data_IF_755259013960
#
_entry.id   IF_755259013960
#
_cell.length_a   1.000
_cell.length_b   1.000
_cell.length_c   1.000
_cell.angle_alpha   90.00
_cell.angle_beta   90.00
_cell.angle_gamma   90.00
#
_symmetry.space_group_name_H-M   'P 1'
#
loop_
_entity.id
_entity.type
_entity.pdbx_description
1 polymer ?
#
# COMPACT_ATOMS: atom_id res chain seq x y z
N UNK A 1 -14.20 66.19 8.22
CA UNK A 1 -13.33 65.77 8.28
C UNK A 1 -13.35 64.62 9.34
N UNK A 2 -14.13 64.30 10.56
CA UNK A 2 -14.06 62.92 10.84
C UNK A 2 -14.20 60.94 10.35
N UNK A 3 -15.12 61.61 9.44
CA UNK A 3 -15.85 60.37 8.44
C UNK A 3 -14.42 59.66 7.37
N UNK A 4 -13.55 60.23 7.35
CA UNK A 4 -12.67 60.51 6.07
C UNK A 4 -11.74 60.02 6.99
N UNK A 5 -11.21 60.20 8.35
CA UNK A 5 -10.12 59.70 8.47
C UNK A 5 -10.21 58.07 9.26
N UNK A 6 -11.80 58.12 9.74
CA UNK A 6 -12.52 56.75 10.49
C UNK A 6 -11.96 55.61 9.46
N UNK A 7 -12.44 55.80 7.71
CA UNK A 7 -12.29 55.14 6.43
C UNK A 7 -10.92 54.67 6.19
N UNK A 8 -10.02 55.86 6.54
CA UNK A 8 -8.49 55.56 6.19
C UNK A 8 -7.78 54.72 6.93
N UNK A 9 -7.82 54.60 8.61
CA UNK A 9 -7.65 54.08 9.62
C UNK A 9 -7.99 52.14 8.91
N UNK A 10 -9.41 52.28 8.43
CA UNK A 10 -10.04 51.06 8.46
C UNK A 10 -9.41 49.96 7.08
N UNK A 11 -9.00 50.99 6.04
CA UNK A 11 -8.63 50.18 5.14
C UNK A 11 -7.05 49.61 4.99
N UNK A 12 -6.34 50.78 5.96
CA UNK A 12 -4.75 50.27 6.34
C UNK A 12 -4.84 48.61 7.61
N UNK A 13 -5.69 49.06 7.82
CA UNK A 13 -6.03 47.96 9.21
C UNK A 13 -6.34 46.63 8.31
N UNK A 14 -7.49 46.64 7.24
CA UNK A 14 -7.44 45.49 6.66
C UNK A 14 -6.58 44.78 5.78
N UNK A 15 -5.32 46.05 5.31
CA UNK A 15 -4.65 45.33 4.30
C UNK A 15 -3.43 44.87 5.28
N UNK A 16 -3.09 45.08 6.45
CA UNK A 16 -1.75 44.66 7.49
C UNK A 16 -2.37 43.45 7.57
N UNK A 17 -3.62 43.23 8.22
CA UNK A 17 -3.93 41.61 8.35
C UNK A 17 -4.21 40.69 7.58
N UNK A 18 -4.73 41.25 5.94
CA UNK A 18 -4.06 40.44 4.99
C UNK A 18 -2.75 39.95 4.78
N UNK A 19 -2.05 41.14 4.96
CA UNK A 19 -0.20 40.61 4.63
C UNK A 19 -0.02 39.61 5.49
N UNK A 20 -0.62 39.86 6.35
CA UNK A 20 0.05 38.63 8.06
C UNK A 20 -0.43 37.21 7.67
N UNK A 21 -1.68 37.33 7.41
CA UNK A 21 -2.62 35.93 7.15
C UNK A 21 -1.86 35.50 5.96
N UNK A 22 -1.63 35.95 4.68
CA UNK A 22 -0.89 35.27 3.46
C UNK A 22 1.06 35.10 4.28
N UNK A 23 1.29 35.86 5.35
CA UNK A 23 2.83 35.61 5.44
C UNK A 23 2.59 34.29 5.78
N UNK A 24 1.87 34.12 7.26
CA UNK A 24 1.53 32.45 7.96
C UNK A 24 1.28 31.68 6.97
N UNK A 25 0.83 32.08 6.00
CA UNK A 25 0.19 30.73 5.82
C UNK A 25 1.13 30.22 4.46
N UNK A 26 1.87 30.80 3.84
CA UNK A 26 3.16 30.87 3.09
C UNK A 26 4.32 29.96 3.84
N UNK A 27 4.31 30.68 4.86
CA UNK A 27 5.54 30.34 5.91
C UNK A 27 5.04 28.68 6.62
N UNK A 28 3.86 28.06 6.81
CA UNK A 28 3.37 27.04 7.44
C UNK A 28 3.05 26.10 6.40
N UNK A 29 3.12 26.56 5.03
CA UNK A 29 3.13 25.51 3.36
C UNK A 29 4.61 25.34 3.11
N UNK A 30 5.60 26.22 3.38
CA UNK A 30 6.98 25.76 3.31
C UNK A 30 7.57 25.04 3.91
N UNK A 31 7.55 25.19 5.71
CA UNK A 31 7.40 24.22 6.73
C UNK A 31 7.06 22.89 6.43
N UNK A 32 5.64 23.03 6.17
CA UNK A 32 4.68 21.67 5.92
C UNK A 32 5.81 20.92 4.79
N UNK A 33 5.80 21.81 3.79
CA UNK A 33 6.65 20.98 2.37
C UNK A 33 7.86 20.62 2.97
N UNK A 34 8.82 20.86 3.36
CA UNK A 34 10.17 20.25 3.65
C UNK A 34 10.01 19.71 4.97
N UNK A 35 8.65 19.43 6.19
CA UNK A 35 8.33 17.86 6.74
C UNK A 35 7.91 17.09 5.72
N UNK A 36 7.59 17.26 4.69
CA UNK A 36 6.48 16.42 3.71
C UNK A 36 7.63 15.09 2.99
N UNK A 37 8.65 16.17 2.63
CA UNK A 37 9.73 15.91 1.64
C UNK A 37 10.67 14.94 2.48
N UNK A 38 10.86 15.15 4.07
CA UNK A 38 11.92 14.44 4.61
C UNK A 38 11.15 13.11 4.90
N UNK A 39 9.85 12.94 5.34
CA UNK A 39 9.40 11.96 6.01
C UNK A 39 9.08 10.95 4.54
N UNK A 40 9.08 11.67 3.39
CA UNK A 40 8.24 10.87 2.16
C UNK A 40 9.49 10.50 1.79
N UNK A 41 10.71 10.71 1.92
CA UNK A 41 12.06 9.55 1.34
C UNK A 41 12.58 9.18 2.20
N UNK A 42 12.32 9.17 3.50
CA UNK A 42 12.59 8.45 4.54
C UNK A 42 11.79 7.04 4.36
N UNK A 43 10.38 7.40 3.99
CA UNK A 43 9.49 6.06 3.80
C UNK A 43 9.80 4.92 2.47
N UNK A 44 9.65 6.05 1.63
CA UNK A 44 10.06 5.43 0.31
C UNK A 44 11.66 4.84 0.33
N UNK A 45 12.47 5.25 0.99
CA UNK A 45 13.57 4.47 1.28
C UNK A 45 13.50 3.35 1.90
N UNK A 46 12.73 3.58 3.05
CA UNK A 46 12.05 1.55 3.78
C UNK A 46 11.86 1.23 2.89
N UNK A 47 10.60 1.92 2.04
CA UNK A 47 9.87 0.63 1.12
C UNK A 47 11.18 0.06 0.16
N UNK A 48 11.87 0.34 -0.50
CA UNK A 48 12.96 0.20 -1.28
C UNK A 48 13.65 -1.00 -0.82
N UNK A 49 14.53 -1.00 0.52
CA UNK A 49 14.88 -1.61 1.33
C UNK A 49 13.56 -2.81 1.60
N UNK A 50 12.45 -2.88 1.50
CA UNK A 50 11.57 -4.11 1.69
C UNK A 50 11.79 -5.00 0.50
N UNK A 51 11.29 -3.67 -0.63
CA UNK A 51 10.75 -4.91 -2.01
C UNK A 51 12.73 -5.13 -2.38
N UNK A 52 13.69 -4.62 -1.97
CA UNK A 52 14.91 -5.53 -1.91
C UNK A 52 15.20 -6.83 -1.36
N UNK A 53 14.96 -6.81 -0.42
CA UNK A 53 14.79 -7.94 0.32
C UNK A 53 13.81 -8.87 -0.08
N UNK A 54 12.50 -8.69 -0.52
CA UNK A 54 11.72 -9.57 -1.34
C UNK A 54 12.43 -10.06 -2.81
N UNK A 55 12.95 -9.14 -3.66
CA UNK A 55 13.76 -9.54 -4.50
C UNK A 55 14.85 -10.55 -4.37
N UNK A 56 15.50 -10.40 -3.21
CA UNK A 56 16.63 -10.94 -2.95
C UNK A 56 15.99 -12.45 -2.75
N UNK A 57 15.05 -12.78 -2.18
CA UNK A 57 14.55 -13.87 -1.68
C UNK A 57 13.43 -14.77 -3.05
N UNK A 58 13.56 -13.85 -4.19
CA UNK A 58 13.23 -14.12 -5.44
C UNK A 58 11.62 -14.27 -5.59
N UNK A 59 11.13 -13.60 -4.48
CA UNK A 59 9.61 -13.09 -4.50
C UNK A 59 9.18 -12.04 -5.84
N UNK A 60 9.96 -11.36 -5.89
CA UNK A 60 10.08 -10.03 -6.54
C UNK A 60 10.93 -9.94 -8.08
N UNK A 61 10.64 -9.41 -9.28
CA UNK A 61 11.31 -9.20 -9.99
C UNK A 61 12.37 -7.60 -9.87
N UNK A 62 13.59 -7.72 -9.63
CA UNK A 62 13.94 -6.03 -9.39
C UNK A 62 13.88 -5.11 -10.41
N UNK A 63 13.35 -4.96 -11.91
CA UNK A 63 13.47 -4.73 -12.59
C UNK A 63 12.20 -4.00 -12.68
N UNK A 64 11.49 -4.83 -12.00
CA UNK A 64 9.45 -3.67 -11.35
C UNK A 64 9.85 -2.57 -10.35
N UNK A 65 10.36 -2.76 -9.07
CA UNK A 65 11.12 -2.55 -8.23
C UNK A 65 10.70 -0.82 -8.29
N UNK A 66 10.96 -0.30 -9.03
CA UNK A 66 10.83 0.96 -9.49
C UNK A 66 9.67 1.54 -9.84
N UNK A 67 9.06 0.79 -10.84
CA UNK A 67 7.55 1.05 -11.09
C UNK A 67 6.40 0.80 -10.08
N UNK A 68 6.52 -0.43 -8.83
CA UNK A 68 5.71 -0.33 -8.05
C UNK A 68 5.95 0.53 -7.20
N UNK A 69 7.22 1.28 -6.86
CA UNK A 69 7.99 2.40 -5.45
C UNK A 69 6.92 3.80 -6.20
N UNK A 70 6.72 3.60 -7.02
CA UNK A 70 6.54 5.00 -7.92
C UNK A 70 5.06 4.87 -8.17
N UNK A 71 4.27 3.53 -8.18
CA UNK A 71 2.89 3.47 -8.26
C UNK A 71 1.97 3.92 -6.41
N UNK A 72 2.80 3.46 -5.85
CA UNK A 72 2.67 3.57 -4.50
C UNK A 72 3.20 4.91 -3.87
N UNK A 73 3.35 6.16 -4.61
CA UNK A 73 3.87 7.66 -4.42
C UNK A 73 2.37 8.31 -3.55
N UNK A 74 1.40 8.30 -4.43
CA UNK A 74 0.07 8.46 -3.65
C UNK A 74 -0.15 8.41 -2.36
N UNK A 75 0.10 6.75 -2.23
CA UNK A 75 -0.35 6.25 -0.83
C UNK A 75 0.41 6.39 0.27
N UNK A 76 1.54 7.00 -0.36
CA UNK A 76 2.38 7.52 0.71
C UNK A 76 2.19 8.76 1.50
N UNK A 77 2.34 9.94 0.14
CA UNK A 77 1.40 10.93 -0.10
C UNK A 77 0.10 11.02 1.34
N UNK A 78 -0.56 10.34 0.85
CA UNK A 78 -1.72 10.40 1.53
C UNK A 78 -1.94 10.22 3.16
N UNK A 79 -0.80 9.23 3.37
CA UNK A 79 -0.81 9.23 4.77
C UNK A 79 -0.20 9.86 5.26
N UNK A 80 1.16 10.85 4.95
CA UNK A 80 1.78 11.73 5.29
C UNK A 80 1.15 13.13 5.63
N UNK A 81 0.57 13.44 4.45
CA UNK A 81 0.20 14.99 4.53
C UNK A 81 -0.21 15.59 5.41
N UNK A 82 -1.68 15.04 6.10
CA UNK A 82 -1.90 15.37 7.41
C UNK A 82 -0.91 15.46 8.88
N UNK A 83 -0.53 14.56 8.62
CA UNK A 83 0.65 14.58 9.91
C UNK A 83 1.60 15.74 9.52
N UNK A 84 2.29 15.68 8.04
CA UNK A 84 3.17 16.98 7.71
C UNK A 84 2.60 18.20 8.20
N UNK A 85 1.33 18.85 7.67
CA UNK A 85 0.42 19.79 7.83
C UNK A 85 0.23 20.02 9.57
N UNK A 86 0.12 18.77 10.41
CA UNK A 86 0.06 19.24 12.32
C UNK A 86 1.70 19.70 12.29
N UNK A 87 2.17 19.04 11.62
CA UNK A 87 4.00 19.00 12.38
C UNK A 87 3.90 20.39 11.37
N UNK A 88 3.79 21.22 10.57
CA UNK A 88 4.30 22.48 9.95
C UNK A 88 4.03 23.00 11.04
N UNK A 89 2.15 23.15 11.18
CA UNK A 89 1.63 24.64 11.88
C UNK A 89 2.72 24.32 13.21
N UNK A 90 2.97 23.45 14.07
CA UNK A 90 3.27 23.15 15.37
C UNK A 90 4.34 23.82 15.04
N UNK A 91 5.51 23.46 14.63
CA UNK A 91 6.98 24.34 13.85
C UNK A 91 6.51 25.68 13.71
N UNK A 92 6.35 26.14 12.76
CA UNK A 92 6.27 27.45 12.25
C UNK A 92 5.23 28.29 13.94
N UNK A 93 4.77 27.93 14.64
CA UNK A 93 3.92 28.31 15.38
C UNK A 93 5.35 29.02 16.58
N UNK A 94 5.73 28.01 16.59
CA UNK A 94 6.73 27.58 18.50
C UNK A 94 8.03 28.39 17.54
N UNK A 95 8.68 28.65 16.12
CA UNK A 95 9.47 29.50 16.07
C UNK A 95 8.90 30.93 15.77
N UNK A 96 7.66 31.56 15.57
CA UNK A 96 7.53 32.90 15.72
C UNK A 96 7.41 33.53 17.25
N UNK A 97 7.16 32.29 18.13
CA UNK A 97 7.33 32.31 19.24
C UNK A 97 8.79 32.70 20.09
N UNK A 98 9.40 31.67 19.62
CA UNK A 98 10.93 31.54 19.70
C UNK A 98 11.81 33.38 19.46
N UNK A 99 11.29 33.60 17.82
CA UNK A 99 11.90 34.71 17.40
C UNK A 99 11.24 36.06 18.01
N UNK A 100 10.23 35.63 19.03
CA UNK A 100 8.78 37.05 19.24
C UNK A 100 8.86 37.93 18.16
N UNK A 101 8.48 37.08 16.80
CA UNK A 101 7.69 37.56 15.46
C UNK A 101 6.12 37.53 16.21
N UNK A 102 5.67 36.62 16.90
CA UNK A 102 4.33 36.73 17.16
C UNK A 102 4.15 37.82 17.74
N UNK A 103 4.54 38.95 18.69
CA UNK A 103 4.15 40.06 19.45
C UNK A 103 4.06 41.01 18.04
N UNK A 104 4.36 40.48 16.88
CA UNK A 104 4.32 41.54 15.66
C UNK A 104 2.52 41.17 15.16
N UNK A 105 2.23 40.27 15.62
CA UNK A 105 1.01 39.41 15.23
C UNK A 105 -0.21 40.24 16.15
N UNK A 106 0.21 40.26 17.65
CA UNK A 106 -0.23 40.58 18.63
C UNK A 106 -0.59 42.47 18.48
N UNK A 107 0.37 42.98 18.37
CA UNK A 107 0.26 44.41 18.59
C UNK A 107 -0.28 45.22 17.25
N UNK A 108 -1.08 44.35 16.15
CA UNK A 108 -2.02 44.96 15.38
C UNK A 108 -3.08 44.39 15.55
N UNK A 109 -3.83 44.04 16.81
CA UNK A 109 -4.84 43.61 17.47
C UNK A 109 -5.45 42.48 16.93
N UNK A 110 -4.56 41.27 16.17
CA UNK A 110 -4.98 39.70 16.21
C UNK A 110 -5.03 39.15 17.53
N UNK A 111 -5.94 38.18 17.53
CA UNK A 111 -6.52 37.38 18.74
C UNK A 111 -5.31 36.12 17.78
N UNK A 112 -5.08 34.55 19.15
CA UNK A 112 -4.92 33.61 18.96
C UNK A 112 -6.07 32.95 18.14
N UNK A 113 -7.05 33.21 18.35
CA UNK A 113 -8.35 32.81 17.19
C UNK A 113 -8.41 33.42 16.11
N UNK A 114 -7.57 34.59 15.85
CA UNK A 114 -7.52 35.12 14.20
C UNK A 114 -6.64 34.36 13.26
N UNK A 115 -5.44 34.03 14.23
CA UNK A 115 -4.49 33.03 13.76
C UNK A 115 -5.03 31.96 13.43
N UNK A 116 -5.73 30.93 14.20
CA UNK A 116 -6.72 29.67 13.30
C UNK A 116 -7.16 30.02 12.32
N UNK A 117 -8.03 30.86 12.56
CA UNK A 117 -8.87 31.30 10.80
C UNK A 117 -8.09 31.39 9.80
N UNK A 118 -7.10 32.20 10.01
CA UNK A 118 -6.60 32.29 8.77
C UNK A 118 -5.45 31.04 8.40
N UNK A 119 -5.41 30.46 8.96
CA UNK A 119 -5.21 28.71 8.79
C UNK A 119 -6.03 27.65 7.91
N UNK A 120 -7.60 27.70 8.12
CA UNK A 120 -8.64 27.49 7.92
C UNK A 120 -9.02 27.41 6.44
N UNK A 121 -8.18 28.25 5.56
CA UNK A 121 -8.68 28.35 4.16
C UNK A 121 -7.21 26.85 3.33
N UNK A 122 -5.88 27.25 4.13
CA UNK A 122 -4.86 26.06 3.99
C UNK A 122 -5.45 24.77 4.15
N UNK A 123 -5.68 24.67 5.40
CA UNK A 123 -6.41 23.76 6.21
C UNK A 123 -7.44 22.56 5.04
N UNK A 124 -8.51 23.64 4.93
CA UNK A 124 -9.47 23.13 3.79
C UNK A 124 -8.59 22.46 2.27
N UNK A 125 -7.66 22.99 2.09
CA UNK A 125 -7.27 22.73 1.09
C UNK A 125 -6.16 21.71 0.93
N UNK A 126 -5.40 21.16 2.01
CA UNK A 126 -5.54 20.02 2.60
C UNK A 126 -6.07 19.11 2.60
N UNK A 127 -7.57 18.93 3.43
CA UNK A 127 -7.82 18.12 3.48
C UNK A 127 -8.44 18.04 2.18
N UNK A 128 -8.99 18.63 1.27
CA UNK A 128 -9.33 17.95 -0.07
C UNK A 128 -8.97 17.62 -1.21
N UNK A 129 -6.80 17.97 -0.83
CA UNK A 129 -6.38 16.86 -1.78
C UNK A 129 -6.25 15.70 -1.31
N UNK A 130 -6.24 15.59 0.33
CA UNK A 130 -5.77 14.30 1.17
C UNK A 130 -7.32 13.56 0.76
N UNK A 131 -8.45 14.08 0.87
CA UNK A 131 -9.62 13.11 0.43
C UNK A 131 -9.92 13.17 -0.85
N UNK A 132 -8.94 13.71 -1.90
CA UNK A 132 -9.26 13.37 -3.64
C UNK A 132 -8.11 12.11 -3.64
N UNK A 133 -6.83 12.08 -2.83
CA UNK A 133 -6.26 11.19 -2.99
C UNK A 133 -6.23 9.91 -2.59
N UNK A 134 -6.80 9.79 -1.49
CA UNK A 134 -7.60 8.35 -0.42
C UNK A 134 -8.48 8.21 -1.18
N UNK A 135 -9.63 8.78 -1.88
CA UNK A 135 -10.80 7.97 -2.25
C UNK A 135 -10.45 7.84 -3.66
N UNK A 136 -9.75 8.56 -4.53
CA UNK A 136 -9.65 7.99 -5.71
C UNK A 136 -8.31 7.26 -6.34
N UNK A 137 -7.54 8.54 -6.07
CA UNK A 137 -5.23 8.27 -6.55
C UNK A 137 -5.03 6.71 -5.89
N UNK A 138 -4.96 6.92 -4.38
CA UNK A 138 -4.72 6.16 -4.16
C UNK A 138 -5.12 4.75 -3.90
N UNK A 139 -6.28 4.01 -3.80
CA UNK A 139 -6.46 2.73 -4.07
C UNK A 139 -6.52 2.74 -5.70
N UNK A 140 -6.61 2.96 -6.85
CA UNK A 140 -5.99 3.22 -7.88
C UNK A 140 -4.89 2.67 -8.48
N UNK A 141 -3.62 3.02 -7.65
CA UNK A 141 -2.68 3.21 -7.93
C UNK A 141 -1.80 1.98 -7.13
N UNK A 142 -2.73 1.49 -5.50
CA UNK A 142 -2.60 0.77 -5.02
C UNK A 142 -2.91 -1.20 -5.79
N UNK A 143 -3.62 -0.72 -6.06
CA UNK A 143 -4.23 -1.81 -7.05
C UNK A 143 -3.22 -2.33 -8.40
N UNK A 144 -3.46 -1.58 -9.02
CA UNK A 144 -2.55 -1.28 -10.44
C UNK A 144 -0.90 -1.96 -9.99
N UNK A 145 -0.01 -1.59 -9.09
CA UNK A 145 0.64 -2.30 -8.30
C UNK A 145 1.00 -3.36 -8.02
N UNK A 146 -0.18 -3.59 -7.14
CA UNK A 146 -0.34 -5.01 -6.54
C UNK A 146 -0.56 -6.30 -7.97
N UNK A 147 -0.89 -5.78 -9.12
CA UNK A 147 -1.26 -6.47 -10.58
C UNK A 147 -0.17 -6.54 -11.38
N UNK A 148 0.88 -5.57 -11.40
CA UNK A 148 2.24 -5.92 -11.57
C UNK A 148 2.86 -6.90 -10.88
N UNK A 149 2.67 -6.44 -9.46
CA UNK A 149 3.27 -8.04 -8.26
C UNK A 149 2.89 -9.23 -8.88
N UNK A 150 1.49 -9.18 -9.55
CA UNK A 150 1.10 -10.72 -9.18
C UNK A 150 1.00 -11.56 -9.94
N UNK A 151 1.69 -10.64 -11.47
CA UNK A 151 1.76 -10.81 -13.23
C UNK A 151 3.02 -11.36 -13.13
N UNK A 152 3.98 -10.56 -12.26
CA UNK A 152 5.48 -11.32 -13.14
C UNK A 152 5.60 -12.48 -11.68
N UNK A 153 5.11 -12.02 -10.79
CA UNK A 153 5.53 -13.15 -9.49
C UNK A 153 5.02 -14.40 -9.36
N UNK A 154 3.58 -14.74 -10.57
CA UNK A 154 3.50 -16.03 -10.85
C UNK A 154 4.61 -16.94 -11.81
N UNK A 155 4.90 -16.27 -13.05
CA UNK A 155 5.83 -17.15 -13.57
C UNK A 155 7.13 -16.83 -12.86
N UNK A 156 7.94 -15.62 -12.49
CA UNK A 156 9.14 -15.69 -11.56
C UNK A 156 8.96 -16.62 -10.50
N UNK A 157 8.01 -17.04 -10.06
CA UNK A 157 8.52 -17.53 -8.76
C UNK A 157 8.49 -19.06 -9.19
N UNK A 158 8.01 -19.52 -10.41
CA UNK A 158 8.21 -20.96 -10.39
C UNK A 158 10.06 -20.67 -11.44
N UNK A 159 10.25 -19.67 -12.14
CA UNK A 159 11.05 -19.53 -12.70
C UNK A 159 12.44 -19.14 -11.76
N UNK A 160 12.17 -19.08 -10.43
CA UNK A 160 13.28 -18.34 -9.24
C UNK A 160 12.89 -19.20 -8.09
N UNK A 161 12.20 -20.70 -8.15
CA UNK A 161 12.86 -21.29 -6.98
C UNK A 161 14.02 -22.16 -7.18
N UNK A 162 14.65 -21.84 -6.30
CA UNK A 162 16.17 -22.24 -6.09
C UNK A 162 15.57 -23.53 -5.56
N UNK A 163 16.10 -24.59 -6.42
CA UNK A 163 17.25 -26.04 -5.97
C UNK A 163 17.54 -26.33 -4.83
N UNK A 164 16.90 -27.15 -4.19
CA UNK A 164 17.23 -27.81 -2.54
C UNK A 164 16.59 -26.98 -1.54
N UNK A 165 15.96 -25.81 -1.83
CA UNK A 165 15.37 -25.22 -1.00
C UNK A 165 13.65 -25.42 -0.94
N UNK A 166 13.12 -25.26 0.31
CA UNK A 166 11.98 -25.32 0.59
C UNK A 166 11.24 -23.85 0.44
N UNK A 167 10.19 -23.75 -0.49
CA UNK A 167 9.43 -22.23 -0.69
C UNK A 167 8.29 -22.47 -0.25
N UNK A 168 7.69 -21.76 0.07
CA UNK A 168 6.12 -21.60 0.83
C UNK A 168 5.79 -20.93 0.20
N UNK A 169 4.02 -21.69 -0.39
CA UNK A 169 3.44 -20.70 -0.53
C UNK A 169 2.56 -19.32 0.33
N UNK A 170 2.28 -18.14 -0.13
CA UNK A 170 2.13 -17.25 0.83
C UNK A 170 0.56 -17.19 0.93
N UNK A 171 -0.28 -18.12 0.93
CA UNK A 171 -1.90 -18.06 1.14
C UNK A 171 -2.21 -19.49 1.46
N UNK A 172 -1.55 -20.54 1.07
CA UNK A 172 -1.67 -22.07 1.60
C UNK A 172 -1.06 -22.33 2.82
N UNK A 173 -0.75 -23.12 4.03
CA UNK A 173 0.27 -23.87 4.21
C UNK A 173 1.10 -24.77 3.80
N UNK A 174 1.54 -24.73 2.61
CA UNK A 174 1.75 -25.34 2.04
C UNK A 174 3.39 -24.85 1.38
N UNK A 175 3.97 -25.95 0.97
CA UNK A 175 5.38 -25.58 0.16
C UNK A 175 5.58 -26.64 -0.83
N UNK A 176 6.64 -26.03 -1.55
CA UNK A 176 7.03 -27.00 -2.81
C UNK A 176 8.87 -26.99 -2.46
N UNK A 177 9.02 -28.43 -2.53
CA UNK A 177 10.91 -28.55 -2.53
C UNK A 177 11.62 -29.51 -3.89
N UNK A 178 12.45 -28.71 -4.13
CA UNK A 178 12.84 -29.42 -5.98
C UNK A 178 14.07 -29.52 -5.09
N UNK A 179 14.80 -30.87 -5.92
CA UNK A 179 15.93 -31.44 -5.60
C UNK A 179 17.04 -30.71 -7.02
N UNK A 180 16.25 -30.49 -8.39
CA UNK A 180 17.14 -30.06 -9.21
C UNK A 180 16.29 -29.48 -9.91
N UNK A 181 16.61 -28.66 -11.16
CA UNK A 181 15.96 -27.76 -12.26
C UNK A 181 17.05 -27.40 -13.34
N UNK A 182 16.06 -28.29 -14.68
CA UNK A 182 16.66 -28.26 -15.53
C UNK A 182 16.09 -27.46 -16.84
N UNK A 183 16.42 -26.26 -17.09
CA UNK A 183 15.74 -25.03 -17.89
C UNK A 183 14.14 -25.03 -17.29
N UNK A 184 13.26 -25.45 -17.81
CA UNK A 184 11.80 -25.34 -17.29
C UNK A 184 11.73 -26.36 -16.66
N UNK A 185 11.97 -27.46 -16.48
CA UNK A 185 11.45 -28.69 -15.61
C UNK A 185 12.01 -28.74 -14.51
N UNK A 186 11.51 -28.90 -13.43
CA UNK A 186 11.65 -29.24 -12.20
C UNK A 186 11.73 -30.76 -12.09
N UNK A 187 12.60 -31.68 -11.42
CA UNK A 187 13.19 -32.42 -10.92
C UNK A 187 12.74 -32.90 -9.74
N UNK A 188 12.43 -33.84 -9.42
CA UNK A 188 12.23 -34.98 -7.92
C UNK A 188 11.44 -33.69 -7.17
N UNK A 189 10.53 -33.17 -7.18
CA UNK A 189 9.13 -32.25 -6.91
C UNK A 189 8.46 -33.13 -6.03
N UNK A 190 8.57 -32.27 -4.83
CA UNK A 190 7.77 -32.42 -3.33
C UNK A 190 6.78 -31.27 -2.91
N UNK A 191 6.06 -31.35 -3.46
CA UNK A 191 4.20 -30.31 -3.30
C UNK A 191 3.80 -30.66 -2.37
N UNK A 192 3.41 -29.89 -0.94
CA UNK A 192 2.24 -30.15 -0.41
C UNK A 192 1.26 -29.12 -0.33
N UNK A 193 0.17 -28.86 -0.75
CA UNK A 193 -0.87 -27.84 -0.79
C UNK A 193 -1.72 -28.62 0.75
N UNK A 194 -2.23 -27.35 1.22
CA UNK A 194 -2.58 -27.69 2.56
C UNK A 194 -4.02 -26.49 2.54
N UNK A 195 -5.35 -27.00 2.41
CA UNK A 195 -6.31 -26.07 2.65
C UNK A 195 -7.22 -26.41 3.97
N UNK A 196 -8.18 -25.28 4.47
CA UNK A 196 -9.05 -25.28 6.17
C UNK A 196 -9.65 -27.28 5.65
N UNK A 197 -10.01 -27.84 4.48
CA UNK A 197 -10.62 -28.91 4.55
C UNK A 197 -10.04 -30.22 4.06
N UNK A 198 -8.90 -29.96 3.64
CA UNK A 198 -7.92 -31.32 2.77
C UNK A 198 -6.92 -30.83 2.82
N UNK A 199 -5.69 -31.81 2.88
CA UNK A 199 -4.01 -31.78 2.90
C UNK A 199 -3.44 -33.00 1.05
N UNK A 200 -3.33 -31.84 0.64
CA UNK A 200 -2.56 -33.00 -0.78
C UNK A 200 -0.83 -33.66 -0.57
N UNK A 201 -0.25 -34.43 -0.62
CA UNK A 201 0.93 -34.44 -1.03
C UNK A 201 1.49 -34.49 -2.11
N UNK A 202 2.18 -34.15 -2.85
CA UNK A 202 2.06 -34.73 -4.39
C UNK A 202 4.00 -35.03 -4.18
N UNK A 203 4.44 -36.10 -5.47
CA UNK A 203 5.77 -36.54 -5.11
C UNK A 203 5.56 -36.57 -6.70
N UNK A 204 6.46 -36.02 -7.34
CA UNK A 204 6.40 -36.23 -8.75
C UNK A 204 7.86 -36.40 -9.43
N UNK A 205 8.34 -37.16 -10.46
CA UNK A 205 9.58 -37.15 -10.58
C UNK A 205 10.03 -36.08 -11.71
N UNK A 206 8.92 -35.43 -12.14
CA UNK A 206 9.41 -34.20 -13.29
C UNK A 206 8.42 -32.96 -12.60
N UNK A 207 8.21 -31.90 -12.78
CA UNK A 207 7.05 -31.01 -12.83
C UNK A 207 7.65 -29.62 -14.00
N UNK A 208 6.65 -29.93 -14.65
CA UNK A 208 6.37 -28.25 -16.08
C UNK A 208 5.43 -27.76 -15.52
N UNK A 209 5.42 -25.89 -16.06
CA UNK A 209 4.67 -25.08 -16.20
C UNK A 209 4.49 -24.61 -17.33
N UNK A 210 3.08 -24.78 -17.55
CA UNK A 210 2.48 -24.03 -18.98
C UNK A 210 1.62 -22.98 -18.55
N UNK A 211 1.74 -21.57 -19.23
CA UNK A 211 1.34 -20.35 -19.42
C UNK A 211 -0.05 -20.74 -20.24
N UNK A 212 -1.34 -20.44 -19.86
CA UNK A 212 -2.43 -20.82 -20.71
C UNK A 212 -3.31 -18.96 -20.69
N UNK A 213 -2.55 -18.43 -19.92
CA UNK A 213 -3.38 -16.92 -20.25
C UNK A 213 -3.85 -15.94 -18.89
N UNK A 214 -5.27 -17.06 -18.74
CA UNK A 214 -5.77 -16.55 -17.18
C UNK A 214 -5.30 -17.95 -16.08
N UNK A 215 -5.11 -18.83 -16.46
CA UNK A 215 -4.42 -19.61 -15.67
C UNK A 215 -2.83 -20.01 -15.99
N UNK A 216 -2.44 -20.73 -14.67
CA UNK A 216 -0.90 -21.49 -14.86
C UNK A 216 -1.69 -23.00 -14.34
N UNK A 217 -0.62 -23.74 -15.77
CA UNK A 217 -1.04 -25.21 -15.37
C UNK A 217 -0.09 -26.13 -14.60
N UNK A 218 0.22 -26.52 -13.20
CA UNK A 218 1.24 -27.19 -13.23
C UNK A 218 0.68 -28.66 -13.51
N UNK A 219 1.89 -28.86 -14.18
CA UNK A 219 1.96 -30.48 -14.62
C UNK A 219 2.86 -31.38 -13.84
N UNK A 220 2.49 -32.58 -13.25
CA UNK A 220 3.15 -33.20 -12.41
C UNK A 220 3.27 -34.70 -13.32
N UNK A 221 4.51 -35.16 -13.84
CA UNK A 221 4.76 -36.49 -14.31
C UNK A 221 5.38 -37.55 -13.17
N UNK A 222 5.02 -38.73 -13.73
CA UNK A 222 5.06 -39.94 -12.65
C UNK A 222 5.37 -39.76 -11.47
N UNK A 223 4.50 -40.08 -10.66
CA UNK A 223 4.40 -39.61 -9.40
C UNK A 223 2.67 -40.11 -8.15
N UNK A 224 3.27 -39.99 -6.96
CA UNK A 224 1.59 -40.10 -6.36
C UNK A 224 1.13 -38.55 -5.74
N UNK A 225 -0.27 -39.38 -5.31
CA UNK A 225 -0.61 -38.00 -4.85
C UNK A 225 -1.23 -38.61 -3.62
N UNK A 226 -1.15 -37.67 -2.37
CA UNK A 226 -1.44 -38.52 -0.90
C UNK A 226 -2.26 -37.16 -0.75
N UNK A 227 -3.50 -38.09 -0.44
CA UNK A 227 -5.01 -37.34 -0.05
C UNK A 227 -4.82 -37.57 1.84
N UNK A 228 -5.34 -36.02 2.30
CA UNK A 228 -5.51 -36.53 3.84
C UNK A 228 -4.37 -36.97 4.66
N UNK A 229 -3.63 -36.28 4.39
CA UNK A 229 -1.72 -36.37 5.23
C UNK A 229 -1.99 -35.95 6.65
N UNK A 230 -2.88 -35.05 6.83
CA UNK A 230 -2.84 -34.77 8.37
C UNK A 230 -4.57 -35.29 9.14
N UNK A 231 -5.44 -35.70 8.40
CA UNK A 231 -6.42 -36.20 8.97
C UNK A 231 -6.34 -37.46 8.98
N UNK A 232 -7.21 -37.96 9.98
CA UNK A 232 -6.59 -39.76 10.75
C UNK A 232 -7.85 -40.39 9.89
N UNK A 233 -8.90 -39.85 9.23
CA UNK A 233 -9.81 -40.59 8.48
C UNK A 233 -9.82 -41.33 7.35
N UNK A 234 -9.44 -41.16 6.34
CA UNK A 234 -9.15 -41.11 4.90
C UNK A 234 -7.37 -40.56 4.42
N UNK A 235 -6.87 -41.99 4.47
CA UNK A 235 -5.55 -41.44 3.41
C UNK A 235 -5.68 -42.46 2.41
N UNK A 236 -6.09 -41.37 1.03
CA UNK A 236 -5.65 -41.57 -0.37
C UNK A 236 -4.24 -41.82 -0.85
N UNK A 237 -3.62 -42.95 -1.50
CA UNK A 237 -2.49 -42.88 -2.27
C UNK A 237 -3.06 -43.34 -3.81
N UNK A 238 -3.07 -42.34 -4.53
CA UNK A 238 -3.20 -42.08 -6.11
C UNK A 238 -1.45 -42.23 -6.82
N UNK A 239 -1.34 -43.00 -7.89
CA UNK A 239 -0.51 -43.05 -8.14
C UNK A 239 -0.39 -42.45 -9.99
N UNK A 240 -0.02 -41.23 -10.42
CA UNK A 240 -0.21 -41.04 -11.80
C UNK A 240 0.85 -40.90 -12.47
N UNK A 241 0.65 -41.32 -14.12
CA UNK A 241 1.66 -41.03 -14.92
C UNK A 241 1.74 -39.25 -15.22
N UNK A 242 0.63 -38.44 -14.86
CA UNK A 242 0.40 -37.55 -15.58
C UNK A 242 -0.70 -36.60 -14.61
N UNK A 243 -0.40 -35.78 -14.26
CA UNK A 243 -1.34 -34.97 -13.09
C UNK A 243 -1.17 -33.34 -13.56
N UNK A 244 -2.23 -33.05 -13.98
CA UNK A 244 -2.45 -30.99 -14.12
C UNK A 244 -3.36 -30.88 -12.85
N UNK A 245 -3.06 -30.04 -12.63
CA UNK A 245 -3.56 -28.66 -11.62
C UNK A 245 -3.50 -27.19 -12.62
N UNK A 246 -4.73 -26.74 -12.52
CA UNK A 246 -5.07 -25.95 -12.49
C UNK A 246 -4.30 -24.38 -11.61
N UNK A 247 -3.77 -23.85 -11.66
CA UNK A 247 -3.92 -22.30 -10.71
C UNK A 247 -4.22 -20.99 -11.38
N UNK A 248 -5.51 -20.80 -10.56
CA UNK A 248 -5.98 -19.69 -10.95
C UNK A 248 -5.29 -18.56 -10.83
N UNK A 249 -4.80 -17.44 -11.88
CA UNK A 249 -4.19 -16.34 -11.73
C UNK A 249 -5.33 -15.06 -11.18
N UNK A 250 -6.61 -15.30 -11.52
CA UNK A 250 -7.52 -14.15 -11.10
C UNK A 250 -8.37 -14.35 -9.53
N UNK A 251 -7.72 -15.18 -8.72
CA UNK A 251 -8.13 -15.34 -7.35
C UNK A 251 -7.96 -14.03 -6.91
N UNK A 252 -6.32 -13.63 -7.06
CA UNK A 252 -6.04 -12.64 -6.42
C UNK A 252 -6.40 -11.47 -6.65
N UNK A 253 -7.07 -10.78 -7.86
CA UNK A 253 -7.31 -9.44 -8.35
C UNK A 253 -9.20 -9.46 -7.96
N UNK A 254 -9.93 -10.65 -7.75
CA UNK A 254 -11.42 -10.11 -7.96
C UNK A 254 -11.28 -9.87 -6.03
N UNK A 255 -10.63 -9.72 -4.73
CA UNK A 255 -11.29 -9.77 -3.56
C UNK A 255 -11.21 -8.19 -3.17
N UNK A 256 -10.64 -7.56 -3.95
CA UNK A 256 -10.03 -6.05 -3.59
C UNK A 256 -10.36 -4.94 -4.59
N UNK A 257 -11.79 -4.91 -5.77
CA UNK A 257 -12.80 -3.68 -5.72
C UNK A 257 -13.55 -3.27 -4.80
N UNK A 258 -12.56 -2.44 -3.59
CA UNK A 258 -12.79 -2.54 -2.23
C UNK A 258 -14.14 -0.65 -2.47
N UNK A 259 -14.68 -0.03 -3.70
CA UNK A 259 -15.53 0.66 -3.71
C UNK A 259 -16.49 0.68 -3.79
N UNK A 260 -17.19 -0.39 -4.82
CA UNK A 260 -18.13 -1.41 -4.49
C UNK A 260 -18.88 -2.16 -3.39
N UNK A 261 -17.73 -2.32 -2.81
CA UNK A 261 -17.78 -3.47 -1.48
C UNK A 261 -18.36 -2.91 -0.45
N UNK A 262 -17.68 -1.47 -0.32
CA UNK A 262 -17.96 -0.45 0.66
C UNK A 262 -19.64 -0.14 0.54
N UNK A 263 -20.35 0.20 -0.40
CA UNK A 263 -21.34 0.71 -0.90
C UNK A 263 -21.94 -0.63 -0.58
N UNK A 264 -21.71 -2.13 -0.89
CA UNK A 264 -22.43 -3.76 -0.84
C UNK A 264 -22.71 -3.63 1.21
N UNK A 265 -21.30 -3.46 1.88
CA UNK A 265 -20.82 -3.37 2.98
C UNK A 265 -22.10 -2.65 3.79
N UNK A 266 -22.72 -1.54 3.35
CA UNK A 266 -23.19 -0.81 3.73
C UNK A 266 -25.06 -0.82 3.75
N UNK A 267 -25.24 -2.02 2.57
CA UNK A 267 -26.49 -2.51 2.08
C UNK A 267 -26.78 -3.29 3.12
N UNK A 268 -25.84 -4.43 3.34
CA UNK A 268 -26.37 -5.82 3.74
C UNK A 268 -25.75 -5.87 4.44
N UNK A 269 -25.10 -5.31 5.42
CA UNK A 269 -24.98 -6.14 7.08
C UNK A 269 -25.78 -5.27 7.92
N UNK A 270 -26.06 -5.59 9.08
CA UNK A 270 -26.95 -5.34 10.06
C UNK A 270 -26.33 -4.19 10.66
N UNK A 271 -26.33 -3.36 11.20
CA UNK A 271 -25.26 -2.40 12.88
C UNK A 271 -24.21 -3.14 13.12
N UNK A 272 -24.90 -4.38 13.49
CA UNK A 272 -23.94 -5.31 14.78
C UNK A 272 -22.63 -5.96 14.13
N UNK A 273 -22.53 -5.94 12.19
CA UNK A 273 -21.36 -7.04 11.83
C UNK A 273 -20.40 -5.65 11.74
N UNK A 274 -20.68 -4.46 11.69
CA UNK A 274 -19.63 -3.20 11.24
C UNK A 274 -18.88 -3.17 12.88
N UNK A 275 -19.29 -2.85 13.56
CA UNK A 275 -18.86 -2.71 15.32
C UNK A 275 -17.83 -3.90 15.68
N UNK A 276 -17.27 -5.23 14.99
CA UNK A 276 -17.01 -6.34 15.27
C UNK A 276 -15.55 -6.39 14.46
N UNK A 277 -15.56 -5.63 12.94
CA UNK A 277 -14.73 -5.45 12.26
C UNK A 277 -13.51 -4.54 11.98
N UNK A 278 -13.83 -3.61 13.48
CA UNK A 278 -12.71 -2.43 13.28
C UNK A 278 -11.53 -2.79 14.62
#
# INVERSE_FOLDING_TARGET
DKINIVMHDTSQGINKKNILSKSLNVEVFKTTTGILLIFFLLVVGSRFVGYFEQASEGLIDPNIIFRVVLLRFPDFITLLLPFSFFLGIILTISRLYAESEIYGYFSVGLSKIDMIKFLLPQSLVFFFITLALSLYIAPYTKDLSKELISIDTFEEKFTSIKPKKLTTFARSDGFIYIEAKKDNTFLDVTSLMSNEKSSMLIVAENMNFQDEGSTLDLEFNNGSLHEGVFSDENKIISNFNKLKIPVDKDTEIQKNSSLTKLFDYSLSSSKSEILWNV
#
